data_IF_381846786250
#
_entry.id   IF_381846786250
#
_cell.length_a   1.000
_cell.length_b   1.000
_cell.length_c   1.000
_cell.angle_alpha   90.00
_cell.angle_beta   90.00
_cell.angle_gamma   90.00
#
_symmetry.space_group_name_H-M   'P 1'
#
loop_
_entity.id
_entity.type
_entity.pdbx_description
1 polymer ?
#
# COMPACT_ATOMS: atom_id res chain seq x y z
N UNK A 1 26.73 -6.20 7.01
CA UNK A 1 25.27 -6.49 6.25
C UNK A 1 25.24 -4.73 5.48
N UNK A 2 25.72 -5.58 3.73
CA UNK A 2 25.86 -4.45 2.76
C UNK A 2 24.84 -4.36 2.05
N UNK A 3 24.67 -2.92 1.04
CA UNK A 3 23.27 -2.87 -0.01
C UNK A 3 24.14 -3.10 -1.34
N UNK A 4 23.64 -3.79 -2.12
CA UNK A 4 24.62 -4.31 -3.52
C UNK A 4 24.08 -3.70 -4.76
N UNK A 5 22.45 -3.32 -4.20
CA UNK A 5 21.98 -2.83 -5.46
C UNK A 5 20.25 -2.19 -5.08
N UNK A 6 19.65 -1.38 -5.76
CA UNK A 6 18.23 -1.27 -5.68
C UNK A 6 17.61 -0.35 -6.82
N UNK A 7 16.76 -0.75 -7.30
CA UNK A 7 15.51 -0.61 -8.21
C UNK A 7 14.12 0.23 -8.03
N UNK A 8 13.61 0.73 -8.25
CA UNK A 8 12.25 1.55 -8.18
C UNK A 8 11.21 1.59 -9.44
N UNK A 9 10.48 1.20 -9.09
CA UNK A 9 9.72 1.68 -9.72
C UNK A 9 7.97 2.02 -9.58
N UNK A 10 7.33 2.74 -10.30
CA UNK A 10 5.87 2.99 -9.56
C UNK A 10 5.08 1.95 -10.06
N UNK A 11 4.18 1.65 -8.66
CA UNK A 11 3.25 0.50 -9.40
C UNK A 11 1.88 1.11 -9.51
N UNK A 12 0.66 0.87 -9.47
CA UNK A 12 -0.62 1.06 -9.44
C UNK A 12 -1.27 2.61 -9.60
N UNK A 13 -0.63 2.67 -11.43
CA UNK A 13 -1.10 4.00 -11.54
C UNK A 13 -0.38 5.30 -11.11
N UNK A 14 0.81 5.12 -10.79
CA UNK A 14 1.50 6.26 -9.89
C UNK A 14 0.89 6.15 -8.67
N UNK A 15 0.10 5.55 -8.11
CA UNK A 15 -0.11 5.96 -6.30
C UNK A 15 0.55 5.13 -5.66
N UNK A 16 1.50 4.53 -6.06
CA UNK A 16 2.32 3.75 -5.40
C UNK A 16 4.53 3.44 -5.64
N UNK A 17 5.14 3.05 -5.08
CA UNK A 17 6.28 3.18 -5.25
C UNK A 17 6.83 1.75 -4.97
N UNK A 18 7.40 0.68 -5.40
CA UNK A 18 8.10 -0.63 -5.17
C UNK A 18 9.34 -0.80 -5.12
N UNK A 19 10.08 -0.54 -4.27
CA UNK A 19 11.60 -0.72 -4.15
C UNK A 19 11.76 -2.43 -4.06
N UNK A 20 13.08 -2.72 -4.59
CA UNK A 20 13.51 -4.25 -4.75
C UNK A 20 14.86 -3.33 -4.33
N UNK A 21 15.70 -4.33 -3.47
CA UNK A 21 16.42 -4.31 -2.88
C UNK A 21 17.71 -5.92 -2.24
N UNK A 22 18.72 -5.96 -3.33
CA UNK A 22 19.44 -6.44 -2.83
C UNK A 22 20.74 -6.28 -1.29
N UNK A 23 20.92 -7.35 -0.56
CA UNK A 23 21.67 -7.16 0.38
C UNK A 23 22.92 -8.68 0.53
N UNK A 24 23.99 -8.32 0.82
CA UNK A 24 25.07 -9.14 1.19
C UNK A 24 25.10 -9.38 2.79
N UNK A 25 24.32 -10.76 2.99
CA UNK A 25 24.33 -10.99 4.16
C UNK A 25 25.68 -11.88 4.44
N UNK A 26 26.81 -11.67 5.48
CA UNK A 26 27.38 -12.78 5.79
C UNK A 26 26.23 -14.10 6.82
N UNK A 27 25.81 -15.21 6.06
CA UNK A 27 25.42 -16.54 6.48
C UNK A 27 25.95 -17.15 7.03
N UNK A 28 26.58 -17.86 7.94
CA UNK A 28 27.26 -18.63 8.56
C UNK A 28 26.45 -19.82 9.06
N UNK A 29 26.50 -20.95 8.40
CA UNK A 29 26.46 -22.44 8.44
C UNK A 29 28.01 -22.90 8.34
N UNK A 30 27.71 -23.49 9.92
CA UNK A 30 28.59 -24.43 10.17
C UNK A 30 30.46 -24.08 10.44
N UNK A 31 30.37 -22.62 10.65
CA UNK A 31 31.76 -21.97 10.70
C UNK A 31 32.40 -21.57 9.21
N UNK A 32 31.58 -21.64 7.92
CA UNK A 32 32.10 -21.11 6.57
C UNK A 32 31.19 -20.00 5.86
N UNK A 33 31.69 -19.04 6.14
CA UNK A 33 31.43 -17.51 5.88
C UNK A 33 31.07 -17.56 4.03
N UNK A 34 29.67 -17.90 3.75
CA UNK A 34 28.88 -18.17 2.84
C UNK A 34 28.57 -16.50 2.24
N UNK A 35 28.68 -16.27 1.04
CA UNK A 35 28.08 -14.69 0.89
C UNK A 35 26.54 -14.99 0.28
N UNK A 36 25.68 -14.42 1.21
CA UNK A 36 24.00 -14.52 0.94
C UNK A 36 23.54 -13.93 0.37
N UNK A 37 23.02 -13.49 -0.67
CA UNK A 37 22.27 -12.49 -1.66
C UNK A 37 20.74 -12.65 -1.10
N UNK A 38 20.49 -11.62 0.04
CA UNK A 38 18.99 -11.14 0.43
C UNK A 38 18.57 -10.73 -0.53
N UNK A 39 17.11 -10.41 -1.44
CA UNK A 39 16.18 -9.92 -2.31
C UNK A 39 15.30 -9.39 -0.90
N UNK A 40 15.57 -8.28 -0.76
CA UNK A 40 14.16 -7.78 -0.20
C UNK A 40 13.12 -6.19 -1.10
N UNK A 41 11.71 -6.72 -0.75
CA UNK A 41 10.75 -5.96 -1.62
C UNK A 41 10.02 -4.85 -0.83
N UNK A 42 9.67 -3.94 -0.99
CA UNK A 42 8.78 -3.01 -0.05
C UNK A 42 8.15 -2.49 -1.37
N UNK A 43 6.54 -1.82 -0.90
CA UNK A 43 5.85 -1.12 -1.29
C UNK A 43 5.75 0.06 -0.26
N UNK A 44 5.67 1.35 -1.08
CA UNK A 44 5.11 2.49 -0.44
C UNK A 44 3.89 2.78 -0.98
N UNK A 45 2.63 2.96 0.12
CA UNK A 45 1.74 3.44 -1.05
C UNK A 45 2.06 5.54 -0.73
N UNK A 46 1.27 6.22 -1.41
CA UNK A 46 1.91 7.54 -1.51
C UNK A 46 -0.22 7.26 -0.83
N UNK A 47 -0.55 8.75 0.44
CA UNK A 47 -1.68 9.10 0.59
C UNK A 47 -2.35 9.70 -0.69
N UNK A 48 -4.01 8.82 -0.90
CA UNK A 48 -4.49 9.64 -2.18
C UNK A 48 -4.98 11.16 -1.52
N UNK A 49 -4.48 11.67 -2.26
CA UNK A 49 -5.19 13.35 -2.03
C UNK A 49 -6.34 13.07 -1.48
N UNK A 50 -6.92 14.04 -0.14
CA UNK A 50 -8.37 14.18 0.07
C UNK A 50 -8.84 14.95 -0.88
N UNK A 51 -9.11 14.67 -1.63
CA UNK A 51 -9.90 14.97 -2.86
C UNK A 51 -11.83 15.07 -2.46
N UNK A 52 -12.29 16.07 -1.47
CA UNK A 52 -13.58 16.30 -1.05
C UNK A 52 -13.95 14.94 0.23
N UNK A 53 -13.89 15.43 1.35
CA UNK A 53 -14.52 15.00 2.09
C UNK A 53 -15.95 16.11 1.96
N UNK A 54 -16.75 15.56 1.50
CA UNK A 54 -18.23 16.16 1.47
C UNK A 54 -18.55 15.84 2.14
N UNK A 55 -19.33 17.05 3.26
CA UNK A 55 -19.64 17.37 4.15
C UNK A 55 -21.19 16.56 3.85
N UNK A 56 -21.63 15.40 4.07
CA UNK A 56 -22.89 14.84 3.69
C UNK A 56 -23.53 15.31 5.73
N UNK A 57 -24.09 16.45 5.42
CA UNK A 57 -25.38 16.74 6.31
C UNK A 57 -25.57 15.42 6.82
N UNK A 58 -26.03 15.34 8.47
CA UNK A 58 -27.00 14.22 8.88
C UNK A 58 -27.89 14.05 8.43
N UNK A 59 -28.41 13.32 7.27
CA UNK A 59 -29.51 12.71 6.83
C UNK A 59 -30.61 12.38 8.06
N UNK A 60 -31.34 13.64 8.18
CA UNK A 60 -32.50 13.56 9.29
C UNK A 60 -33.53 12.31 8.23
N UNK A 61 -33.59 11.43 9.37
CA UNK A 61 -34.47 10.30 8.82
C UNK A 61 -35.69 10.49 8.77
N UNK A 62 -36.55 10.77 7.13
CA UNK A 62 -37.71 11.24 6.81
C UNK A 62 -37.93 9.86 6.11
N UNK A 63 -38.82 9.07 7.18
CA UNK A 63 -39.45 7.86 6.89
C UNK A 63 -40.60 8.08 5.64
N UNK A 64 -40.57 7.56 3.97
CA UNK A 64 -41.69 7.93 3.35
C UNK A 64 -42.17 7.40 3.73
N UNK A 65 -43.39 7.92 4.32
CA UNK A 65 -44.75 7.42 4.56
C UNK A 65 -45.88 7.10 2.94
N UNK A 66 -46.27 5.46 2.83
CA UNK A 66 -46.90 5.03 1.75
C UNK A 66 -48.27 5.99 1.52
N UNK A 67 -48.48 6.48 0.27
CA UNK A 67 -49.11 7.16 -0.14
C UNK A 67 -50.58 6.45 -0.49
N UNK A 68 -52.01 6.06 0.37
CA UNK A 68 -52.85 5.76 0.34
C UNK A 68 -53.94 5.85 -1.24
N UNK A 69 -53.75 5.04 -1.81
CA UNK A 69 -54.27 5.32 -3.22
C UNK A 69 -56.26 5.51 -2.86
N UNK A 70 -57.09 6.55 -3.39
CA UNK A 70 -58.46 6.18 -2.86
C UNK A 70 -59.14 5.46 -4.26
N UNK A 71 -59.77 4.89 -4.11
CA UNK A 71 -60.54 4.31 -4.99
C UNK A 71 -62.03 4.26 -4.98
#
# INVERSE_FOLDING_TARGET
MTIIGTTSRFVSGRSAVQTVYWRAANSAKNGDVQPKLVKTNRTFNYPVPSSVATSELPASRTSPQPIKSFH
#
